data_IF_332154200585
#
_entry.id   IF_332154200585
#
_cell.length_a   1.000
_cell.length_b   1.000
_cell.length_c   1.000
_cell.angle_alpha   90.00
_cell.angle_beta   90.00
_cell.angle_gamma   90.00
#
_symmetry.space_group_name_H-M   'P 1'
#
loop_
_entity.id
_entity.type
_entity.pdbx_description
1 polymer ?
#
# COMPACT_ATOMS: atom_id res chain seq x y z
N UNK A 1 42.14 -9.08 -2.49
CA UNK A 1 41.07 -8.22 -1.27
C UNK A 1 39.73 -7.59 -2.11
N UNK A 2 39.00 -7.53 -1.16
CA UNK A 2 37.81 -6.48 -1.22
C UNK A 2 38.23 -5.29 -0.51
N UNK A 3 38.45 -4.00 -0.97
CA UNK A 3 38.31 -2.57 -1.03
C UNK A 3 37.41 -2.42 -0.43
N UNK A 4 37.47 -2.10 1.05
CA UNK A 4 36.57 -0.72 1.49
C UNK A 4 36.92 0.39 1.57
N UNK A 5 35.71 1.02 1.05
CA UNK A 5 35.84 2.51 1.29
C UNK A 5 35.04 3.25 2.18
N UNK A 6 35.26 4.14 3.28
CA UNK A 6 34.32 4.32 4.58
C UNK A 6 33.62 5.92 4.40
N UNK A 7 32.10 5.56 3.92
CA UNK A 7 31.08 6.88 3.56
C UNK A 7 31.24 7.89 4.46
N UNK A 8 31.44 8.83 3.63
CA UNK A 8 31.31 10.37 4.45
C UNK A 8 29.93 11.09 4.22
N UNK A 9 29.10 11.31 5.49
CA UNK A 9 27.75 11.82 4.98
C UNK A 9 28.58 13.56 5.34
N UNK A 10 27.71 13.94 4.03
CA UNK A 10 28.12 15.39 3.98
C UNK A 10 26.28 16.05 3.75
N UNK A 11 26.44 17.50 3.71
CA UNK A 11 25.22 18.30 3.40
C UNK A 11 24.93 19.09 2.07
N UNK A 12 24.02 18.88 1.75
CA UNK A 12 23.55 19.59 0.67
C UNK A 12 23.13 20.92 0.71
N UNK A 13 22.83 21.50 1.71
CA UNK A 13 22.47 22.80 2.03
C UNK A 13 23.37 23.43 2.41
N UNK A 14 23.66 24.81 1.10
CA UNK A 14 24.82 25.41 1.29
C UNK A 14 26.15 25.11 0.34
N UNK A 15 25.68 23.44 -0.05
CA UNK A 15 27.41 23.12 -1.01
C UNK A 15 27.27 23.79 -2.18
N UNK A 16 28.56 24.51 -2.41
CA UNK A 16 29.20 24.85 -3.27
C UNK A 16 28.74 24.54 -5.02
N UNK A 17 28.78 23.11 -4.66
CA UNK A 17 28.58 21.87 -6.45
C UNK A 17 26.87 21.46 -6.57
N UNK A 18 26.14 21.18 -5.16
CA UNK A 18 25.14 20.24 -5.56
C UNK A 18 24.25 21.07 -5.27
N UNK A 19 22.95 21.02 -5.95
CA UNK A 19 21.89 22.09 -5.76
C UNK A 19 20.47 21.27 -5.52
N UNK A 20 19.28 22.02 -5.46
CA UNK A 20 18.61 21.13 -4.89
C UNK A 20 17.40 20.94 -6.36
N UNK A 21 17.84 21.47 -7.43
CA UNK A 21 18.18 21.07 -9.01
C UNK A 21 18.89 19.70 -8.97
N UNK A 22 20.16 19.91 -8.31
CA UNK A 22 20.41 18.81 -9.12
C UNK A 22 19.93 17.40 -8.27
N UNK A 23 19.45 17.37 -7.41
CA UNK A 23 19.10 16.39 -6.64
C UNK A 23 17.46 15.83 -7.43
N UNK A 24 16.51 16.79 -7.54
CA UNK A 24 15.67 17.01 -8.85
C UNK A 24 15.43 16.05 -9.92
N UNK A 25 16.73 16.37 -10.70
CA UNK A 25 17.03 15.82 -11.54
C UNK A 25 17.21 14.49 -11.45
N UNK A 26 17.98 13.87 -10.38
CA UNK A 26 18.17 12.42 -10.25
C UNK A 26 16.66 11.79 -10.40
N UNK A 27 15.57 11.96 -8.96
CA UNK A 27 14.43 12.16 -8.89
C UNK A 27 13.81 11.70 -10.25
N UNK A 28 13.90 12.81 -11.03
CA UNK A 28 13.11 12.82 -12.27
C UNK A 28 13.50 11.84 -13.08
N UNK A 29 14.94 11.45 -13.38
CA UNK A 29 15.35 10.52 -13.97
C UNK A 29 14.75 9.14 -13.29
N UNK A 30 15.27 9.15 -12.59
CA UNK A 30 14.60 7.89 -12.09
C UNK A 30 14.29 7.87 -10.62
N UNK A 31 12.67 7.86 -10.69
CA UNK A 31 12.16 8.37 -9.35
C UNK A 31 11.86 6.85 -8.63
N UNK A 32 12.32 5.84 -9.02
CA UNK A 32 12.44 4.54 -8.06
C UNK A 32 13.49 4.27 -6.71
N UNK A 33 14.09 5.58 -7.13
CA UNK A 33 15.38 5.85 -5.84
C UNK A 33 14.14 6.74 -4.71
N UNK A 34 13.12 6.99 -4.74
CA UNK A 34 12.05 7.22 -3.37
C UNK A 34 12.08 6.07 -2.59
N UNK A 35 11.78 4.87 -3.44
CA UNK A 35 11.18 3.62 -2.44
C UNK A 35 9.82 3.72 -2.58
N UNK A 36 9.10 4.12 -3.30
CA UNK A 36 7.36 4.22 -3.30
C UNK A 36 6.93 3.60 -4.87
N UNK A 37 7.92 2.30 -5.09
CA UNK A 37 7.27 1.58 -6.08
C UNK A 37 7.57 2.59 -7.72
N UNK A 38 7.06 1.85 -8.30
CA UNK A 38 7.56 2.38 -10.01
C UNK A 38 6.41 3.22 -10.53
N UNK A 39 7.12 4.58 -10.56
CA UNK A 39 6.55 5.80 -10.61
C UNK A 39 7.18 6.48 -12.28
N UNK A 40 6.31 7.17 -12.38
CA UNK A 40 6.79 8.19 -13.68
C UNK A 40 6.75 9.69 -13.88
N UNK A 41 7.67 10.67 -14.43
CA UNK A 41 7.22 11.84 -14.00
C UNK A 41 6.77 12.54 -15.03
N UNK A 42 5.45 13.43 -14.45
CA UNK A 42 4.68 13.87 -14.98
C UNK A 42 4.64 15.40 -15.51
N UNK A 43 5.61 16.11 -14.15
CA UNK A 43 5.81 17.41 -14.34
C UNK A 43 6.92 18.04 -13.72
N UNK A 44 7.88 18.47 -13.57
CA UNK A 44 8.83 19.20 -12.97
C UNK A 44 8.46 20.77 -12.98
N UNK A 45 9.53 21.33 -11.34
CA UNK A 45 8.84 22.54 -11.49
C UNK A 45 8.01 23.15 -11.80
N UNK A 46 6.42 22.78 -11.36
CA UNK A 46 4.89 22.48 -11.84
C UNK A 46 4.71 24.10 -11.20
N UNK A 47 4.51 24.96 -12.18
CA UNK A 47 3.47 26.53 -11.46
C UNK A 47 2.47 25.92 -10.59
N UNK A 48 2.41 26.30 -9.01
CA UNK A 48 1.41 26.18 -8.35
C UNK A 48 0.44 27.47 -8.54
N UNK A 49 -0.87 27.69 -8.75
CA UNK A 49 -1.76 29.46 -9.02
C UNK A 49 -1.85 29.73 -7.84
N UNK A 50 -1.12 31.25 -7.21
CA UNK A 50 -0.74 31.68 -6.11
C UNK A 50 0.08 30.98 -5.18
N UNK A 51 0.43 30.12 -5.34
CA UNK A 51 1.30 29.39 -4.02
C UNK A 51 2.53 29.46 -4.21
N UNK A 52 2.96 29.17 -5.17
CA UNK A 52 4.65 28.75 -5.81
C UNK A 52 4.66 27.52 -6.78
N UNK A 53 5.38 27.31 -6.60
CA UNK A 53 6.10 26.13 -7.59
C UNK A 53 6.51 24.60 -7.03
N UNK A 54 5.34 23.44 -7.35
CA UNK A 54 5.82 22.30 -6.96
C UNK A 54 7.07 21.61 -7.45
N UNK A 55 8.13 21.21 -6.67
CA UNK A 55 9.20 20.27 -7.66
C UNK A 55 9.22 19.53 -8.34
N UNK A 56 8.63 18.16 -7.88
CA UNK A 56 8.00 17.35 -8.94
C UNK A 56 6.73 16.81 -8.34
N UNK A 57 6.31 16.58 -9.63
CA UNK A 57 4.73 15.59 -9.91
C UNK A 57 4.68 14.12 -10.28
N UNK A 58 4.94 13.40 -9.47
CA UNK A 58 4.75 11.96 -9.49
C UNK A 58 3.48 11.46 -10.11
N UNK A 59 3.42 9.90 -10.90
CA UNK A 59 2.25 9.25 -10.98
C UNK A 59 2.50 8.18 -10.57
N UNK A 60 2.11 6.98 -10.66
CA UNK A 60 1.70 5.15 -10.71
C UNK A 60 0.82 5.28 -12.32
N UNK A 61 2.12 4.44 -13.04
CA UNK A 61 1.28 4.41 -14.30
C UNK A 61 0.21 3.34 -14.21
N UNK A 62 -0.13 2.41 -13.42
CA UNK A 62 -0.94 1.63 -12.95
C UNK A 62 -2.64 2.08 -12.27
N UNK A 63 -2.40 2.82 -11.46
CA UNK A 63 -3.45 3.69 -10.34
C UNK A 63 -3.58 4.97 -11.03
N UNK A 64 -2.82 5.51 -11.54
CA UNK A 64 -3.16 6.89 -11.48
C UNK A 64 -2.63 7.62 -10.53
N UNK A 65 -2.93 7.22 -9.20
CA UNK A 65 -1.79 8.09 -8.03
C UNK A 65 -0.90 9.28 -8.32
N UNK A 66 -1.33 10.27 -7.94
CA UNK A 66 -0.13 11.20 -8.08
C UNK A 66 0.37 11.36 -6.93
N UNK A 67 1.64 12.05 -6.98
CA UNK A 67 2.41 12.32 -5.54
C UNK A 67 3.42 13.95 -5.93
N UNK A 68 2.91 14.78 -4.96
CA UNK A 68 3.58 15.97 -5.19
C UNK A 68 4.35 15.62 -3.86
N UNK A 69 5.64 15.83 -4.95
CA UNK A 69 6.54 15.73 -4.18
C UNK A 69 7.49 17.13 -3.84
N UNK A 70 7.78 17.22 -2.80
CA UNK A 70 8.62 18.56 -1.87
C UNK A 70 9.06 18.47 -1.62
N UNK A 71 10.70 19.24 -2.56
CA UNK A 71 12.35 18.76 -1.65
C UNK A 71 12.58 19.71 -0.94
N UNK A 72 13.64 19.90 0.31
CA UNK A 72 14.31 20.68 0.93
C UNK A 72 15.49 20.23 1.17
N UNK A 73 16.83 21.28 0.98
CA UNK A 73 17.72 20.75 1.63
C UNK A 73 18.10 21.58 2.74
N UNK A 74 18.66 20.32 4.01
CA UNK A 74 19.23 20.69 5.12
C UNK A 74 17.87 20.29 5.35
N UNK A 75 17.50 20.48 6.76
CA UNK A 75 16.59 20.19 8.04
C UNK A 75 14.94 20.40 7.82
N UNK A 76 14.09 19.73 7.49
CA UNK A 76 12.40 20.24 6.94
C UNK A 76 12.22 21.43 8.68
N UNK A 77 11.56 22.60 7.73
CA UNK A 77 10.75 23.41 8.86
C UNK A 77 9.54 23.77 8.47
N UNK A 78 8.75 24.36 9.29
CA UNK A 78 7.01 24.65 9.55
C UNK A 78 7.11 24.80 7.47
N UNK A 79 7.72 25.69 7.82
CA UNK A 79 7.47 26.23 5.68
C UNK A 79 7.20 25.12 4.83
N UNK A 80 8.36 24.20 4.97
CA UNK A 80 8.38 23.27 4.16
C UNK A 80 7.31 22.34 4.03
N UNK A 81 6.53 22.12 5.46
CA UNK A 81 4.91 21.65 6.04
C UNK A 81 4.32 21.72 5.01
N UNK A 82 4.18 23.42 5.11
CA UNK A 82 2.98 24.37 4.63
C UNK A 82 2.96 23.92 2.85
N UNK A 83 3.94 24.22 2.52
CA UNK A 83 4.35 23.95 0.89
C UNK A 83 3.63 22.67 0.84
N UNK A 84 4.05 21.77 1.05
CA UNK A 84 4.36 20.32 0.58
C UNK A 84 2.75 20.08 0.88
N UNK A 85 1.77 20.51 1.88
CA UNK A 85 0.50 20.54 2.42
C UNK A 85 -0.61 21.23 0.99
N UNK A 86 -0.04 22.53 1.24
CA UNK A 86 -0.53 23.69 -0.13
C UNK A 86 -0.52 23.11 -1.69
N UNK A 87 0.50 22.52 -2.15
CA UNK A 87 0.90 22.31 -3.52
C UNK A 87 -0.11 20.86 -3.55
N UNK A 88 -0.19 19.80 -2.65
CA UNK A 88 -0.93 18.54 -2.52
C UNK A 88 -2.47 19.38 -2.54
N UNK A 89 -3.04 19.87 -1.78
CA UNK A 89 -4.00 20.24 -1.85
C UNK A 89 -5.05 21.13 -2.89
N UNK A 90 -3.90 22.10 -3.66
CA UNK A 90 -4.05 22.67 -5.41
C UNK A 90 -4.49 21.36 -6.07
N UNK A 91 -3.25 20.48 -6.69
CA UNK A 91 -3.66 19.58 -7.27
C UNK A 91 -4.53 18.65 -6.92
N UNK A 92 -5.14 18.16 -5.95
CA UNK A 92 -6.19 17.11 -5.26
C UNK A 92 -7.79 18.17 -6.26
N UNK A 93 -7.43 19.23 -5.93
CA UNK A 93 -8.64 20.21 -5.80
C UNK A 93 -8.66 20.48 -7.51
N UNK A 94 -7.67 20.53 -8.12
CA UNK A 94 -7.73 20.51 -9.26
C UNK A 94 -8.28 19.55 -10.33
N UNK A 95 -7.50 18.89 -9.78
CA UNK A 95 -7.81 17.03 -10.51
C UNK A 95 -8.20 15.97 -9.44
N UNK A 96 -9.45 16.07 -9.37
CA UNK A 96 -10.07 15.65 -7.90
C UNK A 96 -10.64 13.95 -8.46
N UNK A 97 -10.29 13.88 -9.31
CA UNK A 97 -10.44 12.27 -10.09
C UNK A 97 -9.62 11.57 -9.95
N UNK A 98 -8.44 12.02 -9.51
CA UNK A 98 -7.02 11.03 -9.27
C UNK A 98 -6.55 11.08 -7.05
N UNK A 99 -6.45 9.85 -6.93
CA UNK A 99 -5.76 10.17 -5.69
C UNK A 99 -4.32 11.02 -6.04
N UNK A 100 -4.57 11.68 -4.97
CA UNK A 100 -3.33 12.70 -4.50
C UNK A 100 -2.57 12.14 -3.22
N UNK A 101 -0.98 12.03 -3.01
CA UNK A 101 -0.49 12.51 -1.64
C UNK A 101 1.21 12.91 -2.15
N UNK A 102 0.78 13.80 -0.83
CA UNK A 102 1.59 14.64 -0.27
C UNK A 102 3.16 13.93 -0.02
N UNK A 103 4.33 14.48 -0.92
CA UNK A 103 5.43 13.59 -0.45
C UNK A 103 6.52 14.81 0.06
N UNK A 104 6.75 14.42 1.54
CA UNK A 104 7.95 15.49 1.69
C UNK A 104 9.44 15.00 2.10
N UNK A 105 10.28 15.45 1.42
CA UNK A 105 11.77 14.88 1.25
C UNK A 105 12.46 15.80 1.78
N UNK A 106 13.37 15.77 3.18
CA UNK A 106 14.49 16.98 3.15
C UNK A 106 16.21 15.73 3.85
N UNK A 107 17.04 16.32 3.91
CA UNK A 107 18.05 15.64 4.66
C UNK A 107 18.12 15.22 5.95
N UNK A 108 17.20 16.13 6.63
CA UNK A 108 17.02 16.29 8.31
C UNK A 108 15.18 16.30 8.48
N UNK A 109 14.99 15.08 8.86
CA UNK A 109 13.44 15.04 9.45
C UNK A 109 13.57 14.23 10.96
N UNK A 110 13.06 15.47 12.24
CA UNK A 110 13.32 15.68 13.48
C UNK A 110 12.26 14.79 13.75
N UNK A 111 12.19 14.29 15.03
CA UNK A 111 11.17 13.22 15.32
C UNK A 111 10.12 14.58 15.68
N UNK A 112 10.22 15.67 16.14
CA UNK A 112 9.37 16.51 16.58
C UNK A 112 8.51 17.27 15.27
N UNK A 113 9.04 17.27 14.01
CA UNK A 113 8.57 17.42 12.66
C UNK A 113 7.55 15.91 12.64
N UNK A 114 8.17 14.65 12.44
CA UNK A 114 7.12 13.33 12.71
C UNK A 114 5.88 13.61 13.53
N UNK A 115 6.27 14.29 14.60
CA UNK A 115 4.81 14.30 15.40
C UNK A 115 4.04 15.32 14.98
N UNK A 116 4.37 16.07 14.18
CA UNK A 116 3.49 17.36 13.68
C UNK A 116 2.76 17.02 12.27
N UNK A 117 3.61 16.17 11.48
CA UNK A 117 2.68 15.73 10.22
C UNK A 117 1.81 14.70 10.66
N UNK A 118 1.97 13.86 11.46
CA UNK A 118 1.76 12.71 12.01
C UNK A 118 -0.17 13.70 12.79
N UNK A 119 -0.26 14.30 12.52
CA UNK A 119 -1.43 14.64 13.63
C UNK A 119 -2.67 14.98 12.16
N UNK A 120 -1.53 15.18 10.74
CA UNK A 120 -2.33 15.28 9.18
C UNK A 120 -2.60 13.94 8.70
N UNK A 121 -1.97 12.81 8.83
CA UNK A 121 -1.87 11.76 8.51
C UNK A 121 -2.92 10.92 8.73
N UNK A 122 -4.63 11.81 9.21
CA UNK A 122 -5.66 11.06 9.29
C UNK A 122 -6.50 11.76 8.18
N UNK A 123 -5.96 12.82 7.91
CA UNK A 123 -6.63 13.81 7.02
C UNK A 123 -6.17 13.57 5.43
N UNK A 124 -4.87 13.79 5.35
CA UNK A 124 -4.12 14.22 4.24
C UNK A 124 -3.45 13.19 4.39
N UNK A 125 -3.27 11.95 2.79
CA UNK A 125 -2.40 11.21 2.37
C UNK A 125 -0.45 11.84 2.81
N UNK A 126 0.15 11.89 3.47
CA UNK A 126 1.51 12.33 3.69
C UNK A 126 2.21 11.43 3.84
N UNK A 127 3.62 11.08 2.85
CA UNK A 127 4.85 10.72 3.01
C UNK A 127 5.84 11.78 3.24
N UNK A 128 6.69 11.39 4.24
CA UNK A 128 7.96 11.62 4.63
C UNK A 128 9.14 10.69 4.40
N UNK A 129 9.97 11.38 4.07
CA UNK A 129 11.50 10.74 3.09
C UNK A 129 12.64 11.43 3.56
N UNK A 130 13.88 10.95 4.31
CA UNK A 130 15.16 11.63 4.60
C UNK A 130 16.00 11.21 3.46
N UNK A 131 16.60 12.16 3.08
CA UNK A 131 17.82 12.01 2.16
C UNK A 131 19.07 12.20 2.85
N UNK A 132 19.89 11.49 2.45
CA UNK A 132 21.07 11.41 3.39
C UNK A 132 21.98 11.27 2.23
N UNK A 133 23.29 12.24 1.92
CA UNK A 133 24.49 12.10 1.09
C UNK A 133 25.61 11.72 1.64
N UNK A 134 26.42 10.82 0.90
CA UNK A 134 27.59 10.22 1.06
C UNK A 134 28.45 10.35 0.16
N UNK A 135 30.03 10.45 0.69
CA UNK A 135 30.66 10.74 -0.19
C UNK A 135 31.47 9.41 -0.21
N UNK A 136 31.76 8.45 -0.96
CA UNK A 136 32.31 7.24 -1.75
C UNK A 136 33.09 7.45 -2.12
N UNK A 137 34.74 7.63 -2.53
CA UNK A 137 35.55 7.82 -2.98
C UNK A 137 35.71 9.18 -3.83
N UNK A 138 35.44 8.69 -5.29
CA UNK A 138 35.26 10.29 -6.11
C UNK A 138 33.47 10.05 -6.27
N UNK A 139 32.56 9.36 -5.54
CA UNK A 139 31.41 9.26 -6.05
C UNK A 139 30.81 10.32 -4.81
N UNK A 140 29.20 10.47 -5.36
CA UNK A 140 28.11 11.19 -4.20
C UNK A 140 27.35 10.08 -4.48
N UNK A 141 26.92 9.66 -3.17
CA UNK A 141 25.61 8.91 -2.76
C UNK A 141 24.28 9.39 -2.53
N UNK A 142 23.19 9.55 -2.98
CA UNK A 142 21.69 9.67 -1.80
C UNK A 142 21.02 8.73 -1.72
N UNK A 143 21.11 8.22 -0.84
CA UNK A 143 20.35 7.39 0.18
C UNK A 143 18.75 8.37 0.74
N UNK A 144 18.04 7.36 0.29
CA UNK A 144 16.06 7.79 0.43
C UNK A 144 15.57 6.79 1.34
N UNK A 145 15.02 7.56 2.32
CA UNK A 145 14.79 6.31 3.87
C UNK A 145 12.71 6.53 3.91
N UNK A 146 11.90 6.34 3.41
CA UNK A 146 11.09 6.39 4.31
C UNK A 146 10.78 6.18 5.72
N UNK A 147 10.34 7.63 6.17
CA UNK A 147 10.52 7.83 7.64
C UNK A 147 8.96 8.16 8.26
N UNK A 148 7.94 8.56 7.57
CA UNK A 148 6.67 8.45 7.56
C UNK A 148 5.97 7.84 6.26
N UNK A 149 5.14 7.02 6.50
CA UNK A 149 4.08 6.53 5.41
C UNK A 149 2.82 6.43 5.48
N UNK A 150 1.90 6.69 4.60
CA UNK A 150 0.59 7.13 4.41
C UNK A 150 -0.28 6.45 5.39
N UNK A 151 -0.70 6.73 6.50
CA UNK A 151 -1.47 6.28 7.28
C UNK A 151 -2.37 5.29 6.39
N UNK A 152 -2.55 4.06 6.72
CA UNK A 152 -3.50 3.52 6.48
C UNK A 152 -4.29 3.22 7.95
N UNK A 153 -5.35 4.36 7.58
CA UNK A 153 -6.89 3.74 8.52
C UNK A 153 -7.20 2.41 8.43
N UNK A 154 -6.51 2.19 10.04
CA UNK A 154 -7.23 0.74 10.67
C UNK A 154 -7.82 0.17 9.94
N UNK A 155 -7.60 -1.13 9.69
CA UNK A 155 -9.00 -2.17 9.42
C UNK A 155 -9.50 -1.76 10.24
N UNK A 156 -10.92 -1.45 9.86
CA UNK A 156 -11.81 -1.06 10.71
C UNK A 156 -12.14 -2.46 11.53
N UNK A 157 -12.26 -2.73 12.46
CA UNK A 157 -12.19 -3.84 13.66
C UNK A 157 -13.40 -4.45 12.83
N UNK A 158 -12.62 -5.72 12.12
CA UNK A 158 -13.22 -6.78 11.58
C UNK A 158 -14.89 -7.35 12.35
N UNK A 159 -14.88 -6.91 13.53
CA UNK A 159 -16.12 -7.06 14.90
C UNK A 159 -16.78 -5.87 14.86
N UNK A 160 -16.94 -4.51 14.06
CA UNK A 160 -17.50 -3.51 14.10
C UNK A 160 -18.80 -3.76 13.30
N UNK A 161 -18.37 -4.46 12.03
CA UNK A 161 -18.90 -4.00 10.79
C UNK A 161 -19.74 -5.78 10.96
N UNK A 162 -19.35 -6.44 11.55
CA UNK A 162 -19.84 -8.13 11.91
C UNK A 162 -20.51 -8.09 13.25
N UNK A 163 -20.50 -7.09 14.00
CA UNK A 163 -21.73 -7.55 15.19
C UNK A 163 -22.58 -6.62 14.55
N UNK A 164 -22.47 -5.37 13.47
CA UNK A 164 -23.65 -4.79 13.55
C UNK A 164 -24.52 -5.40 12.38
N UNK A 165 -24.03 -6.16 11.62
CA UNK A 165 -24.68 -6.93 10.90
C UNK A 165 -24.70 -8.46 10.24
N UNK A 166 -24.57 -9.09 11.88
CA UNK A 166 -24.71 -10.95 11.53
C UNK A 166 -25.70 -11.08 10.50
N UNK A 167 -25.29 -12.27 9.47
CA UNK A 167 -26.16 -13.03 8.52
C UNK A 167 -25.98 -14.69 8.55
N UNK A 168 -26.92 -15.21 7.70
CA UNK A 168 -26.72 -16.49 7.60
C UNK A 168 -26.31 -17.35 6.49
N UNK A 169 -26.33 -18.22 6.49
CA UNK A 169 -26.44 -19.44 5.14
C UNK A 169 -27.06 -18.57 3.80
N UNK A 170 -28.40 -18.66 4.66
CA UNK A 170 -29.74 -18.76 3.91
C UNK A 170 -29.70 -17.26 2.82
N UNK A 171 -28.84 -16.25 4.14
CA UNK A 171 -28.84 -14.42 3.12
C UNK A 171 -27.32 -15.10 2.11
N UNK A 172 -26.67 -15.48 2.16
CA UNK A 172 -25.75 -15.95 1.17
C UNK A 172 -25.69 -17.03 0.02
N UNK A 173 -26.97 -17.53 0.32
CA UNK A 173 -27.49 -18.52 -0.78
C UNK A 173 -28.60 -17.62 -1.59
N UNK A 174 -29.29 -17.55 -1.21
CA UNK A 174 -30.36 -16.46 -2.38
C UNK A 174 -30.13 -14.96 -2.36
N UNK A 175 -29.43 -13.86 -1.80
CA UNK A 175 -29.65 -12.81 -1.81
C UNK A 175 -28.41 -12.83 -2.82
N UNK A 176 -26.92 -12.51 -2.41
CA UNK A 176 -25.66 -12.60 -2.77
C UNK A 176 -25.00 -13.50 -3.55
N UNK A 177 -25.21 -14.65 -3.56
CA UNK A 177 -24.48 -15.40 -4.50
C UNK A 177 -25.54 -16.66 -4.43
N UNK A 178 -24.86 -17.97 -5.08
CA UNK A 178 -26.20 -19.21 -5.17
C UNK A 178 -25.77 -20.16 -4.57
N UNK A 179 -26.49 -21.23 -4.44
CA UNK A 179 -26.44 -22.67 -3.95
C UNK A 179 -24.92 -23.24 -4.01
N UNK A 180 -24.35 -23.11 -5.54
CA UNK A 180 -23.32 -23.40 -6.04
C UNK A 180 -22.16 -22.73 -5.79
N UNK A 181 -22.17 -21.37 -5.30
CA UNK A 181 -21.18 -20.78 -5.16
C UNK A 181 -20.83 -21.03 -4.02
N UNK A 182 -22.15 -20.73 -3.04
CA UNK A 182 -21.52 -21.18 -1.53
C UNK A 182 -21.37 -22.57 -1.48
N UNK A 183 -20.99 -23.60 -1.97
CA UNK A 183 -20.81 -24.62 -2.09
C UNK A 183 -18.77 -24.84 -2.51
N UNK A 184 -19.08 -23.80 -3.46
CA UNK A 184 -17.89 -23.55 -3.64
C UNK A 184 -17.07 -23.06 -2.47
N UNK A 185 -17.17 -22.28 -1.82
CA UNK A 185 -17.04 -21.40 -0.63
C UNK A 185 -16.67 -22.80 0.78
N UNK A 186 -17.40 -23.43 0.50
CA UNK A 186 -17.37 -24.65 2.04
C UNK A 186 -16.30 -25.51 1.24
N UNK A 187 -15.94 -25.62 0.02
CA UNK A 187 -14.67 -26.56 -0.73
C UNK A 187 -13.57 -25.49 -0.74
N UNK A 188 -13.50 -24.43 -0.22
CA UNK A 188 -12.47 -23.19 -0.10
C UNK A 188 -11.89 -23.45 1.38
N UNK A 189 -13.35 -23.35 2.47
CA UNK A 189 -13.25 -23.62 3.74
C UNK A 189 -12.72 -24.46 3.68
N UNK A 190 -12.84 -25.68 3.54
CA UNK A 190 -11.98 -27.06 3.81
C UNK A 190 -10.39 -27.13 3.74
N UNK A 191 -10.10 -26.20 2.49
CA UNK A 191 -8.92 -25.97 3.02
C UNK A 191 -8.00 -25.23 4.02
N UNK A 192 -8.79 -24.39 4.55
CA UNK A 192 -8.67 -23.43 5.60
C UNK A 192 -8.72 -24.76 6.79
N UNK A 193 -9.71 -25.66 7.35
CA UNK A 193 -9.94 -26.66 8.12
C UNK A 193 -8.55 -27.53 8.06
N UNK A 194 -7.89 -27.98 7.16
CA UNK A 194 -6.77 -28.12 7.18
C UNK A 194 -5.53 -28.34 7.19
N UNK A 195 -5.27 -26.52 7.69
CA UNK A 195 -4.41 -25.96 8.48
C UNK A 195 -5.07 -25.79 9.79
N UNK A 196 -6.21 -24.95 9.92
CA UNK A 196 -6.47 -24.70 11.25
C UNK A 196 -8.34 -24.92 11.48
N UNK A 197 -7.92 -26.52 12.19
CA UNK A 197 -9.09 -27.56 12.70
C UNK A 197 -10.14 -27.10 13.65
N UNK A 198 -10.25 -25.91 14.03
CA UNK A 198 -10.53 -25.43 14.98
C UNK A 198 -11.26 -23.83 14.59
N UNK A 199 -11.21 -23.80 13.19
CA UNK A 199 -11.76 -22.50 12.52
C UNK A 199 -13.05 -22.71 12.31
N UNK A 200 -13.66 -22.07 12.30
CA UNK A 200 -15.18 -21.99 12.17
C UNK A 200 -16.01 -20.66 10.71
N UNK A 201 -16.70 -20.83 10.04
CA UNK A 201 -17.59 -20.21 9.61
C UNK A 201 -17.89 -18.74 10.01
N UNK A 202 -17.77 -17.50 10.00
CA UNK A 202 -18.63 -16.45 11.13
C UNK A 202 -19.48 -15.46 9.48
N UNK A 203 -20.64 -15.88 9.38
CA UNK A 203 -21.69 -15.27 8.08
C UNK A 203 -21.80 -13.80 8.64
N UNK A 204 -21.19 -12.55 7.87
CA UNK A 204 -21.84 -11.00 7.97
C UNK A 204 -22.32 -10.85 6.65
N UNK A 205 -23.20 -9.59 6.91
CA UNK A 205 -23.96 -9.23 5.54
C UNK A 205 -23.12 -8.57 4.27
N UNK A 206 -21.78 -8.26 4.78
CA UNK A 206 -20.69 -8.14 3.67
C UNK A 206 -19.78 -9.19 3.31
N UNK A 207 -19.38 -9.69 4.22
CA UNK A 207 -18.10 -10.92 4.04
C UNK A 207 -18.47 -12.18 4.79
N UNK A 208 -18.12 -13.33 4.07
CA UNK A 208 -17.74 -14.62 5.19
C UNK A 208 -16.89 -14.82 5.77
N UNK A 209 -16.43 -14.62 7.11
CA UNK A 209 -15.35 -14.67 7.70
C UNK A 209 -14.74 -15.69 8.68
N UNK A 210 -13.47 -15.79 9.66
CA UNK A 210 -13.08 -16.85 9.74
C UNK A 210 -13.67 -16.65 11.61
N UNK A 211 -14.23 -17.34 12.14
CA UNK A 211 -14.00 -17.41 13.99
C UNK A 211 -13.05 -18.48 14.65
N UNK A 212 -12.47 -18.31 15.74
CA UNK A 212 -11.30 -19.22 15.98
C UNK A 212 -11.90 -19.01 17.74
N UNK A 213 -11.82 -20.10 18.39
CA UNK A 213 -12.37 -20.03 20.06
C UNK A 213 -13.02 -18.48 20.49
N UNK A 214 -14.04 -18.25 19.67
CA UNK A 214 -15.50 -17.27 19.98
C UNK A 214 -14.23 -16.14 19.53
N UNK A 215 -13.47 -15.67 18.91
CA UNK A 215 -12.87 -14.29 18.46
C UNK A 215 -12.48 -14.43 17.07
N UNK A 216 -12.63 -13.59 16.18
CA UNK A 216 -12.42 -13.10 14.42
C UNK A 216 -11.12 -13.48 14.38
N UNK A 217 -11.20 -14.14 13.36
CA UNK A 217 -9.92 -14.61 12.77
C UNK A 217 -9.73 -14.81 11.78
N UNK A 218 -9.90 -13.79 11.09
CA UNK A 218 -10.07 -13.37 9.32
C UNK A 218 -8.71 -13.09 8.76
N UNK A 219 -7.68 -14.26 9.01
CA UNK A 219 -6.30 -14.17 7.67
C UNK A 219 -6.87 -14.41 5.97
N UNK A 220 -8.40 -15.04 6.36
CA UNK A 220 -9.36 -14.94 4.69
C UNK A 220 -10.56 -14.60 5.08
N UNK A 221 -11.08 -14.10 3.55
CA UNK A 221 -12.89 -13.87 3.74
C UNK A 221 -12.98 -14.23 2.41
N UNK A 222 -14.34 -14.52 2.33
CA UNK A 222 -15.30 -15.31 1.30
C UNK A 222 -16.25 -14.48 1.03
N UNK A 223 -16.91 -14.15 -0.04
CA UNK A 223 -17.78 -13.12 -0.97
C UNK A 223 -18.11 -14.20 -1.84
N UNK A 224 -19.36 -15.36 -1.44
CA UNK A 224 -19.87 -15.65 -2.87
C UNK A 224 -21.04 -14.90 -3.75
N UNK A 225 -20.51 -14.75 -4.83
CA UNK A 225 -21.57 -14.04 -5.90
C UNK A 225 -21.52 -14.55 -6.82
N UNK A 226 -22.49 -14.21 -8.04
CA UNK A 226 -23.55 -15.26 -8.67
C UNK A 226 -22.93 -16.38 -9.29
N UNK A 227 -21.69 -16.06 -9.90
CA UNK A 227 -21.08 -16.55 -10.88
C UNK A 227 -19.32 -17.55 -10.02
N UNK A 228 -19.15 -17.09 -9.16
CA UNK A 228 -18.01 -17.31 -8.62
C UNK A 228 -17.64 -17.16 -6.95
N UNK A 229 -16.79 -17.17 -6.47
CA UNK A 229 -15.96 -16.78 -4.85
C UNK A 229 -15.32 -15.66 -5.28
N UNK A 230 -15.52 -14.62 -4.65
CA UNK A 230 -14.29 -13.65 -4.16
C UNK A 230 -13.72 -14.00 -3.05
N UNK A 231 -12.46 -14.72 -3.30
CA UNK A 231 -11.58 -15.06 -2.46
C UNK A 231 -10.55 -13.88 -2.22
N UNK A 232 -10.34 -13.22 -0.96
CA UNK A 232 -9.88 -12.21 0.15
C UNK A 232 -8.54 -12.98 1.08
N UNK A 233 -7.65 -13.22 0.83
CA UNK A 233 -6.81 -13.73 1.82
C UNK A 233 -5.70 -12.60 2.12
N UNK A 234 -5.78 -12.19 3.15
CA UNK A 234 -5.26 -11.48 4.22
C UNK A 234 -3.58 -11.01 3.91
N UNK A 235 -2.44 -10.95 3.03
CA UNK A 235 -1.70 -10.46 2.86
C UNK A 235 -0.75 -9.62 2.03
N UNK A 236 0.09 -8.75 2.48
CA UNK A 236 1.04 -7.64 2.32
C UNK A 236 1.02 -7.66 0.24
N UNK A 237 0.76 -6.57 -0.34
CA UNK A 237 1.32 -7.18 -1.50
C UNK A 237 2.32 -7.23 -2.01
N UNK A 238 3.31 -8.42 -2.68
CA UNK A 238 4.41 -8.57 -3.30
C UNK A 238 4.38 -9.38 -4.32
N UNK A 239 5.71 -8.90 -4.90
CA UNK A 239 6.28 -8.90 -6.86
C UNK A 239 5.87 -10.83 -6.35
N UNK A 240 5.92 -11.64 -5.37
CA UNK A 240 6.42 -13.33 -5.22
C UNK A 240 5.06 -13.66 -5.62
N UNK A 241 3.86 -12.91 -4.56
CA UNK A 241 2.66 -13.20 -4.50
C UNK A 241 1.44 -12.90 -6.16
N UNK A 242 2.07 -11.98 -6.29
CA UNK A 242 1.58 -11.16 -7.95
C UNK A 242 1.80 -11.97 -9.50
N UNK A 243 3.23 -12.30 -9.38
CA UNK A 243 3.74 -13.33 -10.25
C UNK A 243 3.16 -14.60 -9.97
N UNK A 244 2.87 -14.92 -9.00
CA UNK A 244 2.55 -16.70 -8.73
C UNK A 244 1.01 -16.88 -9.10
N UNK A 245 0.30 -15.42 -9.25
CA UNK A 245 -1.40 -15.41 -9.76
C UNK A 245 -1.24 -15.14 -11.11
N UNK A 246 -0.47 -14.39 -11.62
CA UNK A 246 -0.24 -14.01 -12.98
C UNK A 246 0.11 -15.10 -14.03
N UNK A 247 1.13 -15.88 -12.99
CA UNK A 247 1.18 -17.03 -14.18
C UNK A 247 0.37 -18.31 -14.02
N UNK A 248 -0.47 -18.78 -12.88
CA UNK A 248 -1.30 -19.44 -13.34
C UNK A 248 -2.68 -18.89 -14.20
N UNK A 249 -2.83 -17.18 -14.65
CA UNK A 249 -3.94 -17.22 -15.43
C UNK A 249 -5.30 -16.82 -14.42
N UNK A 250 -4.83 -16.78 -13.06
CA UNK A 250 -6.46 -16.58 -11.95
C UNK A 250 -6.63 -15.13 -12.36
N UNK A 251 -7.78 -14.84 -12.60
CA UNK A 251 -8.43 -13.38 -12.44
C UNK A 251 -8.65 -13.04 -11.09
N UNK A 252 -7.86 -11.79 -11.09
CA UNK A 252 -7.51 -10.81 -10.14
C UNK A 252 -8.72 -10.04 -10.14
N UNK A 253 -9.02 -8.71 -9.21
CA UNK A 253 -9.18 -7.59 -8.64
C UNK A 253 -7.97 -7.13 -8.43
N UNK A 254 -8.29 -5.51 -8.30
CA UNK A 254 -7.55 -4.50 -7.60
C UNK A 254 -6.97 -4.87 -6.07
N UNK A 255 -5.66 -5.17 -5.91
CA UNK A 255 -5.56 -4.81 -4.69
C UNK A 255 -6.14 -4.37 -3.79
N UNK A 256 -6.68 -4.71 -2.43
CA UNK A 256 -7.74 -4.01 -1.66
C UNK A 256 -6.62 -2.96 -0.69
N UNK A 257 -5.69 -2.26 -1.00
CA UNK A 257 -4.55 -1.20 -0.02
C UNK A 257 -5.01 -1.29 1.33
N UNK A 258 -6.61 -0.68 1.38
CA UNK A 258 -6.74 -0.25 2.56
C UNK A 258 -7.28 -1.31 3.77
N UNK A 259 -6.99 -2.63 2.99
CA UNK A 259 -7.82 -4.12 3.74
C UNK A 259 -6.47 -5.05 3.94
N UNK A 260 -5.44 -4.49 2.70
CA UNK A 260 -3.78 -5.37 3.45
C UNK A 260 -4.31 -6.58 2.56
N UNK A 261 -5.33 -6.93 1.13
CA UNK A 261 -5.36 -8.33 1.04
C UNK A 261 -5.98 -8.48 -0.28
N UNK A 262 -5.51 -9.56 -1.31
CA UNK A 262 -5.30 -9.58 -2.56
C UNK A 262 -6.87 -10.06 -2.41
N UNK A 263 -7.76 -9.83 -3.87
CA UNK A 263 -8.97 -10.09 -4.30
C UNK A 263 -9.04 -11.09 -5.26
N UNK A 264 -9.24 -12.65 -5.29
CA UNK A 264 -9.21 -13.09 -6.05
C UNK A 264 -10.75 -13.95 -6.92
N UNK A 265 -10.59 -13.75 -8.14
CA UNK A 265 -12.09 -14.63 -8.88
C UNK A 265 -11.69 -15.87 -8.65
N UNK A 266 -12.60 -16.92 -7.92
CA UNK A 266 -12.53 -18.06 -7.77
C UNK A 266 -13.97 -18.91 -8.23
N UNK A 267 -13.75 -19.41 -9.43
CA UNK A 267 -14.44 -20.32 -10.31
C UNK A 267 -14.79 -21.68 -9.90
N UNK A 268 -15.41 -22.37 -9.97
CA UNK A 268 -15.38 -23.72 -10.04
C UNK A 268 -13.95 -24.45 -10.67
N UNK A 269 -13.79 -23.82 -11.78
CA UNK A 269 -12.74 -25.02 -12.57
C UNK A 269 -11.69 -24.03 -11.94
N UNK A 270 -11.37 -23.03 -11.74
CA UNK A 270 -10.04 -22.56 -10.97
C UNK A 270 -9.88 -23.49 -9.76
N UNK A 271 -10.98 -23.56 -8.98
CA UNK A 271 -10.59 -24.72 -7.72
C UNK A 271 -9.70 -26.11 -7.87
N UNK A 272 -10.14 -26.60 -9.02
CA UNK A 272 -10.15 -27.95 -9.72
C UNK A 272 -8.70 -27.58 -9.81
N UNK A 273 -8.50 -26.93 -10.55
CA UNK A 273 -6.69 -26.99 -11.32
C UNK A 273 -5.93 -26.07 -10.12
N UNK A 274 -6.32 -25.61 -9.64
CA UNK A 274 -5.18 -24.54 -8.68
C UNK A 274 -5.49 -24.77 -7.39
N UNK A 275 -6.38 -26.20 -6.88
CA UNK A 275 -6.54 -26.40 -5.17
C UNK A 275 -4.78 -25.88 -4.19
N UNK A 276 -3.73 -26.52 -5.16
CA UNK A 276 -2.65 -26.36 -4.63
C UNK A 276 -1.68 -24.90 -3.70
N UNK A 277 -2.36 -23.82 -5.20
CA UNK A 277 -1.98 -22.15 -4.40
C UNK A 277 -3.11 -21.94 -3.68
N UNK A 278 -4.32 -22.10 -3.78
CA UNK A 278 -5.25 -21.50 -2.75
C UNK A 278 -4.65 -21.97 -1.31
N UNK A 279 -4.30 -23.53 -1.40
CA UNK A 279 -3.79 -23.78 0.29
C UNK A 279 -2.67 -23.34 0.15
N UNK A 280 -1.37 -22.45 -0.10
CA UNK A 280 -0.48 -22.39 -0.15
C UNK A 280 -0.82 -20.39 0.44
N UNK A 281 -2.11 -20.29 -0.57
CA UNK A 281 -1.85 -18.19 0.25
C UNK A 281 -2.61 -18.43 1.32
N UNK A 282 -3.87 -19.85 2.05
CA UNK A 282 -4.52 -19.31 2.93
C UNK A 282 -3.20 -19.46 3.86
N UNK A 283 -2.42 -20.52 3.85
CA UNK A 283 -0.89 -20.49 4.59
C UNK A 283 -0.37 -19.66 5.27
N UNK A 284 0.30 -19.00 4.22
CA UNK A 284 0.84 -17.46 3.62
C UNK A 284 -0.41 -16.52 4.84
N UNK A 285 -1.12 -16.58 4.59
CA UNK A 285 -2.18 -15.84 5.40
C UNK A 285 -2.61 -15.94 6.72
N UNK A 286 -2.36 -17.25 7.01
CA UNK A 286 -2.33 -17.24 8.34
C UNK A 286 -1.28 -17.04 9.26
N UNK A 287 0.11 -17.62 8.79
CA UNK A 287 0.79 -17.44 9.22
C UNK A 287 1.25 -15.97 9.17
N UNK A 288 1.02 -14.89 8.43
CA UNK A 288 1.22 -13.44 8.38
C UNK A 288 0.19 -13.02 10.02
N UNK A 289 -0.83 -13.63 10.01
CA UNK A 289 -1.57 -13.02 10.72
C UNK A 289 -1.14 -13.19 12.57
N UNK A 290 0.08 -14.62 12.28
CA UNK A 290 -0.18 -15.28 13.61
C UNK A 290 1.59 -14.59 14.12
N UNK A 291 1.86 -13.89 13.49
CA UNK A 291 3.25 -13.22 13.66
C UNK A 291 4.43 -14.35 12.96
#
# INVERSE_FOLDING_TARGET
>A
MTAYTRPKRISLKNHPVYSENWVQDIIADDPSILGLGDLVLRDRERIQSRAGRLDLLLQDPETYKRYEVELQLGATDETHIIRSIEYWDIERKRYPQYEHCAVLVAENITSRFLNVVSLFNGAIPIIAIQMQVFEVGDHVTLVFTKVLDELQRGLVDEDEDAISAPTDRAYWEKDKGTPKTVALMDRMFELVKEGDPESELKYNKFYVGLIKEGRANNYVAFRPKKAFVLFEPKLPRSDEVDALLEDVGIETLEYATRWGNYRIRVTDADFKVHKGLFQDLIEKARSYREG
#
